data_IF_756436901684
#
_entry.id   IF_756436901684
#
_cell.length_a   1.000
_cell.length_b   1.000
_cell.length_c   1.000
_cell.angle_alpha   90.00
_cell.angle_beta   90.00
_cell.angle_gamma   90.00
#
_symmetry.space_group_name_H-M   'P 1'
#
loop_
_entity.id
_entity.type
_entity.pdbx_description
1 polymer ?
#
# COMPACT_ATOMS: atom_id res chain seq x y z
N UNK A 1 -3.79 15.01 -2.34
CA UNK A 1 -4.46 14.37 -3.15
C UNK A 1 -4.88 13.01 -3.16
N UNK A 2 -5.61 12.32 -2.86
CA UNK A 2 -5.86 10.69 -2.70
C UNK A 2 -6.45 10.32 -4.01
N UNK A 3 -5.59 9.22 -4.20
CA UNK A 3 -6.04 8.23 -5.44
C UNK A 3 -6.76 6.86 -4.87
N UNK A 4 -8.16 6.36 -5.02
CA UNK A 4 -8.65 5.79 -5.23
C UNK A 4 -8.91 4.54 -6.10
N UNK A 5 -8.93 3.16 -5.59
CA UNK A 5 -9.40 2.38 -6.60
C UNK A 5 -9.96 1.51 -5.80
N UNK A 6 -11.55 1.48 -6.43
CA UNK A 6 -12.85 0.23 -5.48
C UNK A 6 -12.83 -1.37 -5.75
N UNK A 7 -11.85 -1.23 -7.08
CA UNK A 7 -12.12 -2.59 -7.06
C UNK A 7 -11.28 -3.81 -6.33
N UNK A 8 -11.38 -4.94 -7.29
CA UNK A 8 -10.15 -5.81 -5.94
C UNK A 8 -8.95 -5.84 -7.07
N UNK A 9 -8.31 -5.50 -5.80
CA UNK A 9 -6.97 -5.30 -6.53
C UNK A 9 -5.64 -6.78 -6.54
N UNK A 10 -5.20 -6.55 -8.09
CA UNK A 10 -4.49 -7.69 -9.26
C UNK A 10 -2.89 -7.54 -8.59
N UNK A 11 -2.63 -8.31 -9.17
CA UNK A 11 -0.62 -7.71 -9.30
C UNK A 11 -0.61 -6.67 -10.79
N UNK A 12 -1.86 -6.73 -11.96
CA UNK A 12 -1.73 -5.74 -13.15
C UNK A 12 -2.46 -4.89 -12.55
N UNK A 13 -3.49 -4.70 -11.60
CA UNK A 13 -4.39 -3.35 -11.43
C UNK A 13 -3.46 -2.68 -10.93
N UNK A 14 -2.31 -3.09 -9.69
CA UNK A 14 -1.63 -2.49 -8.98
C UNK A 14 -0.54 -2.20 -9.42
N UNK A 15 0.19 -2.40 -10.53
CA UNK A 15 1.54 -2.34 -10.76
C UNK A 15 0.64 -0.80 -11.75
N UNK A 16 -0.44 -0.94 -12.81
CA UNK A 16 -1.26 0.45 -13.32
C UNK A 16 -1.12 1.80 -11.90
N UNK A 17 -1.78 1.26 -11.47
CA UNK A 17 -2.07 2.24 -10.27
C UNK A 17 -0.62 2.98 -9.49
N UNK A 18 0.59 2.15 -9.31
CA UNK A 18 1.32 2.61 -9.18
C UNK A 18 2.23 3.31 -9.93
N UNK A 19 2.12 2.87 -12.05
CA UNK A 19 2.47 3.91 -12.34
C UNK A 19 1.99 5.03 -12.48
N UNK A 20 0.69 4.94 -12.14
CA UNK A 20 -0.37 6.21 -12.17
C UNK A 20 0.49 7.39 -11.57
N UNK A 21 0.79 6.55 -9.82
CA UNK A 21 1.25 7.41 -8.99
C UNK A 21 2.37 8.23 -9.10
N UNK A 22 3.51 7.45 -9.66
CA UNK A 22 4.82 8.02 -10.19
C UNK A 22 4.82 8.94 -10.93
N UNK A 23 3.52 9.86 -11.34
CA UNK A 23 3.51 10.41 -12.39
C UNK A 23 2.86 12.23 -11.66
N UNK A 24 2.97 11.95 -10.66
CA UNK A 24 1.96 12.81 -9.85
C UNK A 24 3.88 13.56 -9.55
N UNK A 25 3.61 14.98 -8.76
CA UNK A 25 4.39 15.59 -7.97
C UNK A 25 4.41 15.78 -6.87
N UNK A 26 5.48 16.09 -6.17
CA UNK A 26 5.32 16.20 -4.94
C UNK A 26 5.64 14.65 -4.59
N UNK A 27 5.71 14.65 -3.20
CA UNK A 27 5.79 13.25 -2.15
C UNK A 27 4.40 12.63 -2.40
N UNK A 28 4.83 11.62 -2.73
CA UNK A 28 4.41 9.85 -3.12
C UNK A 28 3.90 9.08 -1.75
N UNK A 29 2.97 8.45 -0.90
CA UNK A 29 2.86 7.47 -0.30
C UNK A 29 1.37 6.69 -1.20
N UNK A 30 2.01 5.11 -0.43
CA UNK A 30 0.92 4.06 -1.25
C UNK A 30 0.46 3.55 0.09
N UNK A 31 -1.21 3.27 0.48
CA UNK A 31 -1.86 2.34 1.24
C UNK A 31 -1.92 1.32 0.21
N UNK A 32 -1.33 0.10 0.80
CA UNK A 32 -1.08 -1.07 0.03
C UNK A 32 -2.50 -2.39 0.74
N UNK A 33 -2.99 -3.07 0.70
CA UNK A 33 -3.68 -3.54 0.97
C UNK A 33 -3.27 -5.09 0.38
N UNK A 34 -2.97 -6.26 1.07
CA UNK A 34 -2.93 -7.46 0.18
C UNK A 34 -3.63 -7.61 -0.62
N UNK A 35 -3.45 -8.07 -1.68
CA UNK A 35 -4.21 -8.81 -2.68
C UNK A 35 -4.63 -9.91 -2.48
N UNK A 36 -6.00 -10.12 -2.37
CA UNK A 36 -6.66 -11.64 -2.18
C UNK A 36 -6.56 -12.92 -3.33
N UNK A 37 -6.95 -13.94 -2.84
CA UNK A 37 -7.49 -15.21 -4.44
C UNK A 37 -5.95 -15.30 -5.48
N UNK A 38 -4.80 -15.19 -4.99
CA UNK A 38 -3.71 -15.04 -5.76
C UNK A 38 -3.21 -16.79 -5.58
N UNK A 39 -3.62 -17.41 -4.42
CA UNK A 39 -3.07 -18.56 -4.47
C UNK A 39 -1.88 -18.73 -4.05
N UNK A 40 -1.25 -19.96 -4.26
CA UNK A 40 0.66 -20.59 -4.29
C UNK A 40 0.71 -19.13 -4.69
N UNK A 41 1.30 -18.82 -6.22
CA UNK A 41 1.52 -17.33 -6.26
C UNK A 41 1.33 -16.32 -5.33
N UNK A 42 1.02 -15.88 -4.29
CA UNK A 42 0.45 -14.45 -3.81
C UNK A 42 1.76 -14.13 -2.89
N UNK A 43 2.80 -14.53 -2.69
CA UNK A 43 3.98 -14.37 -1.82
C UNK A 43 4.71 -13.52 -3.21
N UNK A 44 5.04 -14.04 -4.42
CA UNK A 44 5.50 -14.13 -5.12
C UNK A 44 5.69 -12.46 -5.98
N UNK A 45 3.54 -12.33 -5.80
CA UNK A 45 3.42 -11.60 -6.70
C UNK A 45 3.85 -10.31 -5.83
N UNK A 46 3.35 -10.55 -4.52
CA UNK A 46 3.78 -8.99 -3.51
C UNK A 46 4.74 -8.85 -3.71
N UNK A 47 5.94 -9.42 -3.17
CA UNK A 47 7.31 -9.46 -3.82
C UNK A 47 7.87 -8.73 -5.01
N UNK A 48 6.88 -8.67 -5.85
CA UNK A 48 7.02 -8.24 -7.27
C UNK A 48 6.80 -6.41 -7.01
N UNK A 49 5.39 -6.79 -6.55
CA UNK A 49 5.26 -5.25 -5.78
C UNK A 49 6.19 -4.51 -5.08
N UNK A 50 6.33 -5.01 -4.34
CA UNK A 50 7.39 -4.67 -3.34
C UNK A 50 8.54 -3.85 -3.62
N UNK A 51 9.13 -4.62 -4.68
CA UNK A 51 10.54 -4.75 -5.58
C UNK A 51 10.39 -3.23 -6.14
N UNK A 52 9.14 -2.91 -6.96
CA UNK A 52 8.62 -1.84 -7.86
C UNK A 52 8.68 -0.37 -7.01
N UNK A 53 7.46 -1.04 -5.80
CA UNK A 53 7.78 0.31 -4.78
C UNK A 53 9.39 0.95 -4.24
N UNK A 54 10.00 -0.40 -4.04
CA UNK A 54 11.26 -0.09 -3.36
C UNK A 54 12.38 0.83 -4.12
N UNK A 55 12.15 0.65 -5.58
CA UNK A 55 12.77 0.81 -6.83
C UNK A 55 12.11 2.30 -7.11
N UNK A 56 11.21 2.76 -6.23
CA UNK A 56 10.62 3.95 -7.06
C UNK A 56 10.65 4.96 -6.09
N UNK A 57 10.67 6.22 -6.52
CA UNK A 57 10.44 7.28 -5.88
C UNK A 57 9.29 7.54 -4.43
N UNK A 58 8.47 6.35 -4.93
CA UNK A 58 7.46 6.20 -3.50
C UNK A 58 8.35 6.41 -2.09
N UNK A 59 7.89 7.50 -1.30
CA UNK A 59 8.09 7.97 0.06
C UNK A 59 7.84 6.91 1.29
N UNK A 60 6.67 6.70 0.76
CA UNK A 60 6.47 5.39 1.74
C UNK A 60 5.22 4.55 1.24
N UNK A 61 4.98 3.01 2.08
CA UNK A 61 4.52 2.18 1.55
C UNK A 61 3.37 1.86 3.17
N UNK A 62 2.65 1.57 3.53
CA UNK A 62 1.60 1.04 4.45
C UNK A 62 1.00 -0.22 3.83
N UNK A 63 1.41 -1.23 4.35
CA UNK A 63 1.19 -2.83 3.80
C UNK A 63 0.46 -2.94 4.83
N UNK A 64 -1.00 -3.24 4.46
CA UNK A 64 -1.53 -3.92 5.52
C UNK A 64 -1.76 -5.73 5.22
N UNK A 65 -1.81 -6.54 5.69
CA UNK A 65 -2.38 -7.35 5.32
C UNK A 65 -2.52 -8.88 6.86
N UNK A 66 -2.80 -9.50 6.77
CA UNK A 66 -3.72 -10.36 8.11
C UNK A 66 -2.22 -11.31 8.95
N UNK A 67 -2.70 -11.23 9.75
CA UNK A 67 -1.62 -11.88 11.18
C UNK A 67 -0.89 -13.04 10.34
N UNK A 68 -1.68 -13.65 9.94
CA UNK A 68 -0.93 -15.19 9.27
C UNK A 68 -0.04 -14.88 8.57
N UNK A 69 -0.02 -13.91 7.68
CA UNK A 69 1.19 -13.48 6.83
C UNK A 69 1.87 -12.20 7.11
N UNK A 70 1.29 -11.43 8.49
CA UNK A 70 2.40 -10.06 8.42
C UNK A 70 3.98 -11.23 9.40
N UNK A 71 4.31 -11.85 9.27
CA UNK A 71 5.66 -11.93 10.00
C UNK A 71 6.42 -12.49 9.17
N UNK A 72 5.75 -13.15 7.75
CA UNK A 72 6.59 -12.96 6.05
C UNK A 72 7.04 -12.12 5.81
N UNK A 73 6.09 -11.35 5.49
CA UNK A 73 6.29 -9.78 4.81
C UNK A 73 6.95 -9.24 6.14
N UNK A 74 6.93 -9.19 7.06
CA UNK A 74 7.26 -8.42 7.93
C UNK A 74 8.88 -8.71 8.10
N UNK A 75 9.62 -9.90 7.58
CA UNK A 75 10.47 -10.44 7.45
C UNK A 75 11.11 -10.12 6.47
N UNK A 76 11.05 -9.96 5.39
CA UNK A 76 11.18 -9.65 3.69
C UNK A 76 11.07 -7.89 3.75
N UNK A 77 10.31 -7.14 4.57
CA UNK A 77 10.66 -5.79 4.16
C UNK A 77 11.21 -5.19 5.63
N UNK A 78 12.09 -5.73 6.51
CA UNK A 78 13.14 -5.25 7.48
C UNK A 78 13.63 -4.31 7.80
N UNK A 79 14.39 -4.58 6.29
CA UNK A 79 15.33 -3.90 5.67
C UNK A 79 15.44 -2.58 5.04
N UNK A 80 13.96 -2.08 4.60
CA UNK A 80 13.71 -1.35 3.82
C UNK A 80 12.72 -0.88 4.29
N UNK A 81 13.49 0.53 4.31
CA UNK A 81 12.79 1.82 5.35
C UNK A 81 11.25 2.66 5.36
N UNK A 82 11.22 2.04 3.36
CA UNK A 82 10.16 2.67 3.11
C UNK A 82 8.87 2.20 3.64
N UNK A 83 8.30 0.94 4.37
CA UNK A 83 7.83 0.11 4.31
C UNK A 83 7.20 -0.16 5.60
N UNK A 84 5.80 -0.03 6.11
CA UNK A 84 5.65 -0.45 7.67
C UNK A 84 4.44 -1.10 7.22
N UNK A 85 4.49 -2.87 8.10
CA UNK A 85 3.27 -3.61 8.15
C UNK A 85 2.46 -3.37 9.04
N UNK A 86 1.16 -3.33 8.42
CA UNK A 86 0.26 -3.40 9.42
C UNK A 86 -0.74 -4.74 9.58
N UNK A 87 -1.32 -4.62 10.52
CA UNK A 87 -2.18 -5.51 10.33
C UNK A 87 -3.78 -5.23 11.02
N UNK A 88 -3.85 -3.97 10.82
CA UNK A 88 -5.00 -3.37 11.12
C UNK A 88 -5.28 -2.38 10.74
N UNK A 89 -6.29 -1.78 9.86
CA UNK A 89 -6.77 -0.23 8.76
C UNK A 89 -7.13 0.59 9.90
N UNK A 90 -7.33 0.08 11.27
CA UNK A 90 -7.42 1.62 11.93
C UNK A 90 -6.25 2.70 11.93
N UNK A 91 -5.01 1.24 12.29
CA UNK A 91 -3.61 2.56 12.04
C UNK A 91 -3.09 2.94 11.67
N UNK A 92 -3.93 2.96 10.05
CA UNK A 92 -3.34 3.48 8.99
C UNK A 92 -3.26 5.24 9.05
N UNK A 93 -4.55 5.68 9.49
CA UNK A 93 -5.00 7.39 9.46
C UNK A 93 -3.89 8.10 10.69
N UNK A 94 -3.52 7.09 10.97
CA UNK A 94 -2.63 8.18 12.39
C UNK A 94 -1.30 7.88 11.85
N UNK A 95 -0.43 6.91 11.25
CA UNK A 95 1.02 6.88 10.84
C UNK A 95 0.84 7.63 9.38
N UNK A 96 -0.32 7.47 8.57
CA UNK A 96 -0.27 8.74 7.32
C UNK A 96 -0.49 10.16 7.71
N UNK A 97 -1.04 10.48 8.43
CA UNK A 97 -1.17 11.60 8.68
C UNK A 97 0.09 12.35 9.40
N UNK A 98 0.81 11.23 10.05
CA UNK A 98 2.03 11.59 10.88
C UNK A 98 3.01 12.10 9.61
N UNK A 99 3.37 11.46 8.07
CA UNK A 99 4.14 11.48 6.95
C UNK A 99 3.99 12.45 5.78
N UNK A 100 2.63 12.83 6.06
CA UNK A 100 1.87 13.65 4.97
C UNK A 100 2.10 14.88 4.83
N UNK A 101 1.80 15.90 3.88
CA UNK A 101 1.98 17.19 4.04
C UNK A 101 0.87 17.46 3.09
N UNK A 102 -0.03 18.63 3.21
CA UNK A 102 -0.87 19.13 2.03
C UNK A 102 0.09 19.04 0.79
N UNK A 103 -0.93 18.79 -0.27
CA UNK A 103 -0.27 18.85 -1.80
C UNK A 103 0.45 17.07 -1.46
N UNK A 104 0.61 16.57 -1.29
CA UNK A 104 1.32 15.03 -1.37
C UNK A 104 0.06 14.05 -1.90
N UNK A 105 0.22 13.16 -2.52
CA UNK A 105 -0.33 12.52 -3.30
C UNK A 105 -0.23 10.73 -2.54
N UNK A 106 -1.82 10.60 -2.30
CA UNK A 106 -1.69 9.01 -1.44
C UNK A 106 -2.48 8.33 -2.50
N UNK A 107 -2.03 6.83 -3.04
CA UNK A 107 -2.35 5.92 -3.48
C UNK A 107 -3.13 4.99 -2.24
N UNK A 108 -4.59 4.50 -2.34
CA UNK A 108 -5.42 3.71 -1.88
C UNK A 108 -5.88 2.72 -2.75
N UNK A 109 -4.85 1.44 -2.58
CA UNK A 109 -5.22 0.16 -3.39
C UNK A 109 -4.97 -1.24 -2.48
N UNK A 110 -6.12 -1.73 -2.71
CA UNK A 110 -6.21 -3.29 -1.95
C UNK A 110 -7.42 -3.90 -2.10
N UNK A 111 -7.90 -5.31 -1.73
CA UNK A 111 -8.55 -5.93 -1.88
C UNK A 111 -10.23 -5.63 -1.24
N UNK A 112 -11.01 -5.55 -1.40
CA UNK A 112 -12.67 -5.64 -0.90
C UNK A 112 -12.26 -5.85 0.62
N UNK A 113 -11.79 -6.59 1.08
CA UNK A 113 -11.51 -7.64 2.78
C UNK A 113 -11.33 -6.26 3.55
N UNK A 114 -10.35 -5.35 2.72
CA UNK A 114 -9.94 -4.24 3.65
C UNK A 114 -10.57 -3.18 4.06
N UNK A 115 -11.77 -2.60 3.18
CA UNK A 115 -12.77 -1.98 3.12
C UNK A 115 -11.71 -0.36 3.72
N UNK A 116 -11.04 -0.43 2.55
CA UNK A 116 -9.93 0.57 2.35
C UNK A 116 -10.44 2.20 2.25
N UNK A 117 -11.46 2.30 1.99
CA UNK A 117 -12.59 3.74 1.76
C UNK A 117 -13.27 3.93 3.04
N UNK A 118 -12.92 3.09 4.11
CA UNK A 118 -13.00 3.62 5.59
C UNK A 118 -11.73 4.43 6.15
N UNK A 119 -11.29 4.98 5.43
CA UNK A 119 -9.38 4.95 5.73
C UNK A 119 -9.31 6.80 5.34
N UNK A 120 -10.40 6.93 3.69
CA UNK A 120 -10.13 8.34 3.69
C UNK A 120 -10.78 9.27 3.96
N UNK A 121 -11.84 8.73 4.85
CA UNK A 121 -12.49 9.86 5.46
C UNK A 121 -11.76 10.20 6.77
N UNK A 122 -10.71 9.52 7.51
CA UNK A 122 -10.05 9.72 8.50
C UNK A 122 -8.29 10.33 8.11
N UNK A 123 -8.19 10.52 7.08
CA UNK A 123 -6.88 11.26 6.59
C UNK A 123 -7.30 12.64 6.12
N UNK A 124 -6.54 13.17 6.77
CA UNK A 124 -6.38 15.00 6.57
C UNK A 124 -5.93 15.30 5.17
#
# INVERSE_FOLDING_TARGET
>A
MCIRDRYNASPESVKACIKNLLEKPRNKFFIFGSMQELGKESEKYHIEIFNLINNSDIEKCLFICDKENEKIYTNYLKDKNKFLVLNNIKDVPQEINKSTKKGDSILIKGSRCWQLEKIIELIN
#
